data_IF_426972320867
#
_entry.id   IF_426972320867
#
_cell.length_a   1.000
_cell.length_b   1.000
_cell.length_c   1.000
_cell.angle_alpha   90.00
_cell.angle_beta   90.00
_cell.angle_gamma   90.00
#
_symmetry.space_group_name_H-M   'P 1'
#
loop_
_entity.id
_entity.type
_entity.pdbx_description
1 polymer ?
#
# COMPACT_ATOMS: atom_id res chain seq x y z
N UNK A 1 13.05 -17.03 -4.16
CA UNK A 1 12.68 -17.43 -3.23
C UNK A 1 11.03 -17.04 -3.08
N UNK A 2 10.61 -17.64 -3.31
CA UNK A 2 9.11 -17.33 -3.17
C UNK A 2 8.51 -16.47 -1.98
N UNK A 3 7.44 -15.42 -1.88
CA UNK A 3 7.63 -15.29 -0.38
C UNK A 3 6.79 -15.90 0.31
N UNK A 4 6.83 -15.53 1.41
CA UNK A 4 6.38 -16.51 2.89
C UNK A 4 4.87 -15.65 3.23
N UNK A 5 3.92 -16.56 3.29
CA UNK A 5 2.84 -16.38 3.39
C UNK A 5 2.36 -16.98 4.95
N UNK A 6 1.79 -15.75 5.48
CA UNK A 6 0.87 -15.84 6.87
C UNK A 6 -0.32 -15.73 6.88
N UNK A 7 -0.77 -15.39 8.09
CA UNK A 7 -2.04 -15.30 8.52
C UNK A 7 -2.14 -15.12 9.81
N UNK A 8 -2.44 -13.54 9.60
CA UNK A 8 -2.96 -12.82 10.96
C UNK A 8 -4.32 -12.83 11.04
N UNK A 9 -4.89 -12.48 12.45
CA UNK A 9 -5.99 -12.27 12.54
C UNK A 9 -6.33 -10.58 13.40
N UNK A 10 -7.33 -9.70 12.71
CA UNK A 10 -7.36 -8.27 13.20
C UNK A 10 -8.71 -8.47 12.88
N UNK A 11 -8.86 -7.62 14.68
CA UNK A 11 -10.25 -7.26 15.04
C UNK A 11 -11.25 -5.98 14.42
N UNK A 12 -11.86 -6.41 14.34
CA UNK A 12 -12.25 -4.90 13.58
C UNK A 12 -12.85 -3.76 14.65
N UNK A 13 -12.38 -2.64 14.49
CA UNK A 13 -13.04 -1.31 15.79
C UNK A 13 -14.39 -1.51 15.66
N UNK A 14 -15.02 -2.01 15.16
CA UNK A 14 -16.83 -1.44 15.51
C UNK A 14 -17.42 -2.70 15.96
N UNK A 15 -17.89 -2.87 17.26
CA UNK A 15 -18.42 -3.72 17.07
C UNK A 15 -19.80 -4.59 16.10
N UNK A 16 -19.42 -6.37 16.15
CA UNK A 16 -20.20 -6.44 14.95
C UNK A 16 -21.90 -6.25 15.42
N UNK A 17 -22.65 -5.94 14.21
CA UNK A 17 -23.93 -6.18 14.26
C UNK A 17 -24.69 -7.21 15.05
N UNK A 18 -24.48 -7.67 15.09
CA UNK A 18 -24.68 -9.02 15.55
C UNK A 18 -25.33 -9.10 17.20
N UNK A 19 -24.62 -7.55 17.87
CA UNK A 19 -24.91 -7.58 18.95
C UNK A 19 -26.49 -6.95 19.21
N UNK A 20 -26.51 -5.82 17.86
CA UNK A 20 -27.58 -4.74 18.13
C UNK A 20 -28.90 -6.06 17.38
N UNK A 21 -28.71 -7.48 16.57
CA UNK A 21 -29.40 -7.91 16.38
C UNK A 21 -29.75 -9.44 17.44
N UNK A 22 -28.85 -9.52 18.17
CA UNK A 22 -28.53 -10.35 19.59
C UNK A 22 -30.05 -9.37 20.94
N UNK A 23 -30.07 -8.40 21.03
CA UNK A 23 -30.96 -8.05 22.01
C UNK A 23 -32.41 -6.89 21.34
N UNK A 24 -32.11 -7.07 20.02
CA UNK A 24 -33.74 -7.37 20.08
C UNK A 24 -34.51 -8.96 19.41
N UNK A 25 -33.80 -9.80 19.37
CA UNK A 25 -34.37 -11.12 19.10
C UNK A 25 -34.88 -11.88 20.88
N UNK A 26 -33.80 -11.07 21.76
CA UNK A 26 -34.11 -11.41 23.39
C UNK A 26 -35.34 -10.12 23.18
N UNK A 27 -35.33 -9.44 23.27
CA UNK A 27 -36.87 -8.21 23.86
C UNK A 27 -37.91 -8.92 23.14
N UNK A 28 -37.77 -9.67 22.05
CA UNK A 28 -38.91 -10.49 21.55
C UNK A 28 -39.16 -11.88 21.92
N UNK A 29 -38.41 -12.29 22.74
CA UNK A 29 -38.26 -13.91 23.57
C UNK A 29 -37.80 -14.86 22.65
N UNK A 30 -37.10 -14.88 21.38
CA UNK A 30 -36.72 -15.82 20.28
C UNK A 30 -35.18 -16.11 20.70
N UNK A 31 -34.48 -15.44 21.19
CA UNK A 31 -33.38 -16.11 21.78
C UNK A 31 -33.30 -16.02 23.63
N UNK A 32 -32.18 -17.10 23.69
CA UNK A 32 -32.63 -16.98 25.57
C UNK A 32 -31.16 -16.43 25.50
N UNK A 33 -31.10 -16.01 27.01
CA UNK A 33 -29.78 -15.51 27.09
C UNK A 33 -28.68 -16.40 27.21
N UNK A 34 -27.41 -15.60 26.76
CA UNK A 34 -26.29 -16.35 27.08
C UNK A 34 -25.96 -16.75 28.19
N UNK A 35 -25.73 -18.50 28.09
CA UNK A 35 -25.51 -18.41 29.37
C UNK A 35 -23.48 -18.50 29.60
N UNK A 36 -23.00 -19.16 30.61
CA UNK A 36 -21.65 -18.42 31.40
C UNK A 36 -20.79 -19.42 30.70
N UNK A 37 -21.21 -20.20 29.90
CA UNK A 37 -20.57 -21.43 29.27
C UNK A 37 -20.34 -21.05 27.79
N UNK A 38 -20.86 -19.91 27.42
CA UNK A 38 -20.98 -19.72 25.60
C UNK A 38 -19.72 -19.43 25.20
N UNK A 39 -19.10 -20.03 24.57
CA UNK A 39 -17.98 -19.66 23.50
C UNK A 39 -18.14 -18.74 22.85
N UNK A 40 -19.60 -18.55 22.16
CA UNK A 40 -19.56 -17.18 21.20
C UNK A 40 -19.49 -16.14 21.85
N UNK A 41 -19.38 -16.49 23.54
CA UNK A 41 -19.97 -14.75 24.68
C UNK A 41 -21.03 -13.64 23.98
N UNK A 42 -22.33 -14.97 23.72
CA UNK A 42 -23.17 -13.86 23.28
C UNK A 42 -23.55 -13.47 21.86
N UNK A 43 -22.39 -13.34 20.58
CA UNK A 43 -22.67 -13.92 19.63
C UNK A 43 -22.89 -14.67 18.73
N UNK A 44 -24.03 -13.78 17.81
CA UNK A 44 -25.18 -14.95 16.86
C UNK A 44 -25.31 -15.27 15.64
N UNK A 45 -23.70 -14.90 15.43
CA UNK A 45 -23.41 -14.78 13.86
C UNK A 45 -22.15 -15.87 13.28
N UNK A 46 -22.26 -16.19 12.37
CA UNK A 46 -21.63 -17.74 11.97
C UNK A 46 -20.13 -16.52 10.45
N UNK A 47 -19.32 -15.92 10.93
CA UNK A 47 -18.49 -15.65 9.51
C UNK A 47 -18.14 -16.46 8.98
N UNK A 48 -18.05 -16.37 7.55
CA UNK A 48 -18.02 -17.41 6.53
C UNK A 48 -15.96 -17.81 6.44
N UNK A 49 -15.24 -17.02 7.23
CA UNK A 49 -13.80 -16.62 7.26
C UNK A 49 -13.90 -15.92 9.30
N UNK A 50 -12.59 -16.01 9.79
CA UNK A 50 -12.66 -15.49 10.90
C UNK A 50 -13.30 -15.66 12.13
N UNK A 51 -13.35 -15.01 13.29
CA UNK A 51 -14.48 -15.51 14.12
C UNK A 51 -15.13 -14.28 14.98
N UNK A 52 -16.46 -14.47 15.24
CA UNK A 52 -16.55 -13.13 16.26
C UNK A 52 -17.51 -13.97 17.75
N UNK A 53 -16.76 -13.30 18.45
CA UNK A 53 -16.08 -14.01 19.81
C UNK A 53 -16.69 -12.32 20.88
N UNK A 54 -17.53 -12.53 21.60
CA UNK A 54 -18.20 -11.06 22.69
C UNK A 54 -18.32 -9.94 21.70
N UNK A 55 -19.23 -10.33 20.63
CA UNK A 55 -19.56 -8.75 19.63
C UNK A 55 -18.07 -8.37 18.70
N UNK A 56 -17.29 -9.14 19.21
CA UNK A 56 -15.39 -8.56 18.59
C UNK A 56 -15.44 -9.81 17.31
N UNK A 57 -15.74 -8.94 16.17
CA UNK A 57 -15.11 -9.93 14.89
C UNK A 57 -13.94 -9.73 14.36
N UNK A 58 -13.32 -11.22 14.28
CA UNK A 58 -12.02 -11.24 14.20
C UNK A 58 -11.60 -11.81 12.50
N UNK A 59 -10.78 -10.65 11.65
CA UNK A 59 -10.73 -10.93 10.10
C UNK A 59 -9.16 -11.46 10.11
N UNK A 60 -9.12 -12.99 9.31
CA UNK A 60 -8.41 -13.18 8.72
C UNK A 60 -7.09 -12.35 7.67
N UNK A 61 -6.23 -11.57 7.84
CA UNK A 61 -5.76 -11.12 6.88
C UNK A 61 -4.45 -11.92 6.37
N UNK A 62 -4.08 -11.99 5.16
CA UNK A 62 -2.77 -12.41 4.64
C UNK A 62 -1.56 -11.54 4.79
N UNK A 63 -0.33 -11.73 5.68
CA UNK A 63 0.18 -11.38 5.82
C UNK A 63 1.69 -11.84 4.84
N UNK A 64 2.28 -10.98 3.92
CA UNK A 64 3.51 -11.40 3.36
C UNK A 64 4.58 -10.73 3.23
N UNK A 65 5.72 -11.79 3.98
CA UNK A 65 6.98 -11.44 4.04
C UNK A 65 7.86 -11.29 2.76
N UNK A 66 7.77 -10.37 2.40
CA UNK A 66 8.61 -10.11 1.29
C UNK A 66 10.23 -10.08 1.40
N UNK A 67 11.54 -10.56 1.00
CA UNK A 67 12.59 -9.85 0.53
C UNK A 67 12.90 -8.98 -0.08
N UNK A 68 14.03 -8.09 1.50
CA UNK A 68 14.09 -6.72 1.66
C UNK A 68 14.59 -6.15 0.13
N UNK A 69 14.50 -4.91 0.24
CA UNK A 69 14.52 -3.84 -1.07
C UNK A 69 16.14 -3.66 -0.73
N UNK A 70 16.87 -3.64 -2.01
CA UNK A 70 18.52 -2.89 -2.00
C UNK A 70 18.20 -2.20 -2.81
N UNK A 71 19.24 -1.04 -2.61
CA UNK A 71 18.76 0.53 -3.32
C UNK A 71 19.21 0.37 -4.41
N UNK A 72 19.05 0.65 -5.38
CA UNK A 72 18.82 -0.05 -6.97
C UNK A 72 17.76 -0.52 -7.72
N UNK A 73 16.87 -1.14 -6.85
CA UNK A 73 16.40 -2.14 -6.63
C UNK A 73 15.44 -1.66 -8.18
N UNK A 74 14.89 -0.52 -8.65
CA UNK A 74 14.21 0.23 -9.37
C UNK A 74 14.71 0.22 -10.49
N UNK A 75 16.16 0.40 -10.72
CA UNK A 75 17.01 0.30 -11.47
C UNK A 75 17.81 -0.93 -12.30
N UNK A 76 16.67 -2.35 -11.37
CA UNK A 76 16.65 -3.47 -11.72
C UNK A 76 17.78 -4.32 -11.19
N UNK A 77 18.32 -4.00 -9.78
CA UNK A 77 19.81 -4.22 -9.23
C UNK A 77 18.97 -5.47 -8.11
N UNK A 78 19.64 -6.39 -8.15
CA UNK A 78 19.29 -7.43 -7.55
C UNK A 78 18.01 -8.26 -8.25
N UNK A 79 17.35 -8.82 -6.80
CA UNK A 79 15.28 -8.73 -7.41
C UNK A 79 14.11 -7.95 -7.64
N UNK A 80 15.01 -6.92 -7.72
CA UNK A 80 13.60 -5.28 -7.82
C UNK A 80 12.60 -5.78 -8.51
N UNK A 81 12.71 -6.41 -9.88
CA UNK A 81 11.51 -6.36 -10.27
C UNK A 81 10.55 -6.96 -9.70
N UNK A 82 11.27 -8.85 -9.19
CA UNK A 82 10.05 -9.93 -8.88
C UNK A 82 9.61 -8.93 -7.84
N UNK A 83 10.45 -8.68 -6.23
CA UNK A 83 10.08 -7.79 -5.37
C UNK A 83 9.09 -6.69 -5.85
N UNK A 84 8.84 -5.83 -6.58
CA UNK A 84 8.08 -4.97 -6.98
C UNK A 84 7.02 -5.74 -7.57
N UNK A 85 6.83 -6.64 -7.80
CA UNK A 85 5.83 -7.16 -8.80
C UNK A 85 4.94 -8.41 -7.37
N UNK A 86 5.35 -8.59 -6.46
CA UNK A 86 5.19 -9.04 -5.29
C UNK A 86 4.30 -7.87 -4.91
N UNK A 87 4.55 -6.56 -4.40
CA UNK A 87 4.09 -5.64 -3.83
C UNK A 87 2.96 -5.18 -4.24
N UNK A 88 2.79 -5.54 -5.65
CA UNK A 88 1.97 -5.01 -6.85
C UNK A 88 0.55 -6.07 -5.98
N UNK A 89 0.16 -6.63 -5.38
CA UNK A 89 -0.51 -7.69 -5.32
C UNK A 89 -1.20 -7.95 -3.02
N UNK A 90 -0.22 -6.21 -2.60
CA UNK A 90 -0.36 -5.96 -1.46
C UNK A 90 -1.61 -4.86 -1.73
N UNK A 91 -2.41 -5.17 -0.83
CA UNK A 91 -3.30 -3.85 -0.02
C UNK A 91 -2.71 -2.42 0.72
N UNK A 92 -1.93 -3.35 1.36
CA UNK A 92 -0.97 -2.80 2.21
C UNK A 92 0.21 -3.04 2.63
N UNK A 93 1.14 -2.09 2.57
CA UNK A 93 2.43 -2.04 2.93
C UNK A 93 2.78 -1.88 4.17
N UNK A 94 3.69 -2.70 4.90
CA UNK A 94 3.66 -2.20 6.25
C UNK A 94 5.65 -2.10 6.30
N UNK A 95 5.95 -1.17 6.06
CA UNK A 95 7.63 -1.08 6.48
C UNK A 95 7.67 -1.38 7.88
N UNK A 96 9.27 -2.29 8.07
CA UNK A 96 9.47 -2.41 9.27
C UNK A 96 10.75 -1.96 9.52
N UNK A 97 11.15 -0.96 10.46
CA UNK A 97 12.30 -0.17 10.45
C UNK A 97 13.30 -0.96 11.98
N UNK A 98 14.83 -0.29 11.97
CA UNK A 98 15.23 -0.81 12.62
C UNK A 98 15.39 0.70 13.49
N UNK A 99 14.30 0.70 14.91
CA UNK A 99 14.62 1.72 15.95
C UNK A 99 15.55 2.25 16.49
N UNK A 100 16.82 0.81 16.74
CA UNK A 100 17.60 1.41 17.23
C UNK A 100 19.08 1.55 16.08
N UNK A 101 18.80 1.92 15.06
CA UNK A 101 19.60 2.40 14.32
C UNK A 101 20.96 1.67 14.03
N UNK A 102 20.88 0.22 14.00
CA UNK A 102 22.45 -0.19 14.24
C UNK A 102 22.64 -1.26 12.72
N UNK A 103 21.53 -1.07 11.76
CA UNK A 103 21.65 -1.37 10.45
C UNK A 103 21.34 -0.30 9.54
N UNK A 104 21.94 -0.65 8.59
CA UNK A 104 22.04 0.43 7.31
C UNK A 104 20.77 -0.07 6.73
N UNK A 105 20.41 0.89 5.48
CA UNK A 105 19.24 0.35 4.24
C UNK A 105 19.70 -0.65 3.51
N UNK A 106 21.08 -1.54 3.97
CA UNK A 106 21.24 -2.88 3.28
C UNK A 106 20.68 -4.02 4.00
N UNK A 107 20.18 -3.38 5.13
CA UNK A 107 20.62 -5.17 6.19
C UNK A 107 21.83 -5.20 6.98
N UNK A 108 22.89 -4.22 6.58
CA UNK A 108 23.87 -4.93 7.30
C UNK A 108 24.36 -4.00 8.52
N UNK A 109 24.63 -5.04 9.82
CA UNK A 109 24.68 -4.30 11.52
C UNK A 109 25.86 -3.44 11.15
N UNK A 110 26.18 -2.56 11.45
CA UNK A 110 26.90 -1.46 11.84
C UNK A 110 26.89 -1.20 13.18
N UNK A 111 26.72 -1.63 14.38
CA UNK A 111 26.40 -1.52 15.58
C UNK A 111 25.48 -0.48 16.48
N UNK A 112 25.24 -0.36 17.24
CA UNK A 112 24.29 0.53 17.81
C UNK A 112 24.98 2.11 17.36
N UNK A 113 23.87 2.38 17.18
CA UNK A 113 24.03 4.17 17.30
C UNK A 113 24.80 4.60 18.03
N UNK A 114 25.27 5.92 18.25
CA UNK A 114 26.13 5.94 19.75
C UNK A 114 25.55 7.70 20.06
N UNK A 115 24.43 7.83 19.52
CA UNK A 115 23.96 8.95 19.81
C UNK A 115 22.12 9.03 19.28
N UNK A 116 21.59 9.44 19.98
CA UNK A 116 20.12 9.67 19.75
C UNK A 116 19.73 10.27 18.70
N UNK A 117 20.24 11.60 17.90
CA UNK A 117 20.24 11.72 16.61
C UNK A 117 20.95 10.73 15.42
N UNK A 118 21.62 10.39 15.69
CA UNK A 118 22.26 9.22 14.63
C UNK A 118 21.06 8.16 14.23
N UNK A 119 20.46 7.55 15.19
CA UNK A 119 19.26 6.56 15.53
C UNK A 119 18.41 7.56 14.59
N UNK A 120 17.93 8.40 15.15
CA UNK A 120 17.04 9.01 14.02
C UNK A 120 17.39 9.34 12.45
N UNK A 121 18.45 9.99 12.27
CA UNK A 121 18.35 9.76 10.89
C UNK A 121 18.70 8.50 10.29
N UNK A 122 19.51 7.41 11.34
CA UNK A 122 19.08 5.99 10.12
C UNK A 122 17.71 5.44 9.79
N UNK A 123 17.20 5.42 11.10
CA UNK A 123 15.56 5.15 10.73
C UNK A 123 14.78 6.63 10.15
N UNK A 124 14.77 7.65 9.28
CA UNK A 124 14.51 8.23 8.67
C UNK A 124 14.84 7.80 7.15
N UNK A 125 16.30 7.63 7.07
CA UNK A 125 16.71 7.60 5.59
C UNK A 125 16.26 5.90 5.61
N UNK A 126 15.47 4.78 6.39
CA UNK A 126 15.47 3.60 5.89
C UNK A 126 13.84 4.52 5.79
N UNK A 127 13.07 4.59 6.33
CA UNK A 127 11.72 5.15 6.09
C UNK A 127 11.50 5.79 4.51
N UNK A 128 12.32 6.86 4.19
CA UNK A 128 13.00 7.75 2.92
C UNK A 128 12.83 6.68 1.86
N UNK A 129 13.85 5.79 2.08
CA UNK A 129 14.45 5.23 1.33
C UNK A 129 13.08 3.75 0.35
N UNK A 130 12.76 3.34 1.29
CA UNK A 130 11.27 3.02 0.10
C UNK A 130 10.83 3.45 -0.37
N UNK A 131 10.01 5.11 -0.24
CA UNK A 131 9.23 5.79 -0.65
C UNK A 131 10.16 6.23 -1.78
N UNK A 132 11.22 6.38 -1.93
CA UNK A 132 12.28 6.72 -2.82
C UNK A 132 12.34 5.82 -4.17
N UNK A 133 12.50 4.74 -3.67
CA UNK A 133 12.73 3.29 -5.01
C UNK A 133 11.62 3.31 -5.30
N UNK A 134 10.31 3.34 -4.85
CA UNK A 134 8.91 3.10 -5.04
C UNK A 134 8.44 3.75 -6.30
N UNK A 135 9.02 5.84 -5.78
CA UNK A 135 8.93 6.88 -6.92
C UNK A 135 10.06 6.51 -8.06
N UNK A 136 10.61 6.25 -8.35
CA UNK A 136 11.86 5.98 -9.19
C UNK A 136 11.64 4.81 -9.49
N UNK A 137 10.93 3.76 -9.58
CA UNK A 137 10.55 2.96 -10.18
C UNK A 137 8.90 3.00 -10.80
N UNK A 138 8.13 3.51 -10.23
CA UNK A 138 6.85 3.85 -10.97
C UNK A 138 7.40 5.15 -11.87
N UNK A 139 8.25 6.05 -11.62
CA UNK A 139 8.53 7.29 -12.57
C UNK A 139 9.19 6.89 -13.75
N UNK A 140 10.05 5.83 -13.36
CA UNK A 140 10.30 4.83 -14.69
C UNK A 140 9.56 3.99 -15.71
N UNK A 141 8.81 3.75 -15.42
CA UNK A 141 7.24 2.79 -15.59
C UNK A 141 6.76 3.79 -16.52
N UNK A 142 6.65 5.05 -16.02
CA UNK A 142 5.89 6.17 -16.64
C UNK A 142 6.62 6.36 -18.23
N UNK A 143 8.33 6.74 -17.58
CA UNK A 143 9.04 7.30 -18.83
C UNK A 143 9.52 6.08 -19.79
N UNK A 144 9.82 4.73 -19.45
CA UNK A 144 9.79 3.64 -20.64
C UNK A 144 8.00 3.69 -21.62
N UNK A 145 8.29 4.36 -22.07
CA UNK A 145 7.03 4.39 -23.49
C UNK A 145 6.40 5.85 -23.51
N UNK A 146 7.05 6.75 -22.83
CA UNK A 146 6.06 8.24 -22.73
C UNK A 146 6.29 9.21 -23.79
N UNK A 147 7.01 8.45 -25.31
CA UNK A 147 6.58 8.90 -26.71
C UNK A 147 5.24 8.69 -27.29
N UNK A 148 4.81 7.40 -26.56
CA UNK A 148 3.24 6.87 -26.93
C UNK A 148 2.57 7.73 -26.17
N UNK A 149 2.34 7.97 -25.11
CA UNK A 149 1.79 8.89 -24.02
C UNK A 149 1.74 10.04 -24.49
N UNK A 150 2.76 10.46 -25.16
CA UNK A 150 2.39 12.20 -25.85
C UNK A 150 1.59 11.87 -26.97
N UNK A 151 2.06 10.54 -27.83
CA UNK A 151 0.97 10.99 -29.22
C UNK A 151 -0.29 10.76 -28.83
N UNK A 152 -0.55 10.31 -27.76
CA UNK A 152 -2.07 9.48 -27.45
C UNK A 152 -2.69 11.43 -26.57
N UNK A 153 -2.17 11.86 -25.78
CA UNK A 153 -2.49 13.19 -25.66
C UNK A 153 -2.63 14.34 -26.67
N UNK A 154 -1.91 14.10 -27.50
CA UNK A 154 -2.10 15.01 -28.94
C UNK A 154 -3.09 14.66 -29.65
N UNK A 155 -3.77 13.29 -29.75
CA UNK A 155 -4.62 12.77 -30.11
C UNK A 155 -5.67 13.06 -29.27
N UNK A 156 -5.93 12.72 -28.10
CA UNK A 156 -7.09 12.39 -27.41
C UNK A 156 -7.16 13.08 -26.21
N UNK A 157 -6.26 14.29 -26.54
CA UNK A 157 -6.18 15.40 -24.92
C UNK A 157 -5.85 14.41 -23.61
N UNK A 158 -6.19 14.81 -22.39
CA UNK A 158 -6.34 14.27 -21.02
C UNK A 158 -6.46 13.08 -21.12
N UNK A 159 -7.72 12.85 -21.72
CA UNK A 159 -7.99 11.25 -21.73
C UNK A 159 -7.51 10.54 -21.94
N UNK A 160 -6.39 10.66 -23.01
CA UNK A 160 -5.04 9.83 -23.63
C UNK A 160 -4.00 9.85 -22.45
N UNK A 161 -3.86 11.25 -21.79
CA UNK A 161 -2.98 10.85 -20.80
C UNK A 161 -3.13 9.96 -19.78
N UNK A 162 -4.74 10.17 -19.17
CA UNK A 162 -5.46 9.08 -18.23
C UNK A 162 -5.09 7.59 -18.51
N UNK A 163 -5.75 7.18 -19.96
CA UNK A 163 -5.57 6.06 -20.35
C UNK A 163 -4.24 5.66 -20.32
N UNK A 164 -2.75 6.38 -21.04
CA UNK A 164 -1.90 5.89 -21.07
C UNK A 164 -1.31 5.45 -19.33
N UNK A 165 -1.28 6.32 -18.61
CA UNK A 165 -0.59 6.05 -16.88
C UNK A 165 -1.63 4.96 -16.84
N UNK A 166 -2.81 4.45 -17.20
CA UNK A 166 -3.91 3.68 -16.23
C UNK A 166 -3.38 2.26 -17.28
N UNK A 167 -2.48 2.34 -18.16
CA UNK A 167 -2.00 1.12 -18.90
C UNK A 167 -0.80 0.58 -18.74
N UNK A 168 -0.16 1.95 -18.53
CA UNK A 168 1.30 1.16 -17.93
C UNK A 168 1.63 0.65 -16.73
N UNK A 169 0.78 1.41 -15.89
CA UNK A 169 0.36 0.93 -14.42
C UNK A 169 -0.48 0.26 -13.58
N UNK A 170 -0.99 -0.37 -15.13
CA UNK A 170 -2.34 -1.49 -14.97
C UNK A 170 -1.47 -3.04 -13.82
N UNK A 171 -0.98 -3.46 -14.23
CA UNK A 171 -0.15 -4.25 -13.36
C UNK A 171 0.29 -4.09 -11.42
N UNK A 172 0.08 -2.59 -11.73
CA UNK A 172 0.11 -2.11 -10.24
C UNK A 172 -1.24 -2.05 -9.63
N UNK A 173 -2.32 -2.26 -9.87
CA UNK A 173 -3.69 -1.82 -9.60
C UNK A 173 -4.23 -0.77 -9.97
N UNK A 174 -3.91 0.07 -10.94
CA UNK A 174 -3.93 0.93 -11.43
C UNK A 174 -5.79 1.29 -11.88
N UNK A 175 -6.59 1.72 -11.50
CA UNK A 175 -7.68 1.71 -11.68
C UNK A 175 -8.29 3.40 -12.03
N UNK A 176 -9.53 3.12 -13.32
CA UNK A 176 -9.66 5.13 -13.24
C UNK A 176 -9.52 5.42 -12.28
N UNK A 177 -10.21 5.52 -10.97
CA UNK A 177 -10.31 6.26 -9.64
C UNK A 177 -9.16 6.97 -9.50
N UNK A 178 -7.88 5.67 -9.50
CA UNK A 178 -7.11 5.80 -8.58
C UNK A 178 -5.82 6.56 -9.43
N UNK A 179 -6.15 6.70 -10.72
CA UNK A 179 -5.27 7.17 -11.39
C UNK A 179 -6.00 8.57 -11.61
N UNK A 180 -7.11 8.93 -11.58
CA UNK A 180 -7.62 10.36 -11.86
C UNK A 180 -7.29 11.26 -10.20
N UNK A 181 -7.68 10.27 -9.62
CA UNK A 181 -7.04 10.93 -7.89
C UNK A 181 -5.76 11.60 -8.14
N UNK A 182 -4.44 10.53 -8.57
CA UNK A 182 -3.29 10.88 -8.74
C UNK A 182 -3.06 11.67 -9.62
N UNK A 183 -4.06 12.07 -11.02
CA UNK A 183 -3.28 12.96 -11.96
C UNK A 183 -4.04 14.51 -11.09
N UNK A 184 -5.42 14.43 -10.29
CA UNK A 184 -5.57 15.53 -9.30
C UNK A 184 -4.68 15.66 -8.64
N UNK A 185 -4.08 14.91 -7.42
CA UNK A 185 -2.79 15.69 -7.32
C UNK A 185 -1.93 16.20 -7.80
N UNK A 186 -1.26 15.34 -8.56
CA UNK A 186 -0.37 15.88 -9.62
C UNK A 186 -0.48 17.18 -10.00
N UNK A 187 -2.13 18.13 -10.64
CA UNK A 187 -2.13 19.15 -11.39
C UNK A 187 -2.18 20.24 -10.17
N UNK A 188 -2.64 19.58 -8.99
CA UNK A 188 -2.47 20.87 -7.76
C UNK A 188 -1.06 21.08 -7.31
N UNK A 189 0.22 19.95 -7.77
CA UNK A 189 1.10 20.40 -6.98
C UNK A 189 2.32 20.63 -8.06
N UNK A 190 2.20 20.37 -9.83
CA UNK A 190 2.94 20.32 -10.46
C UNK A 190 2.15 21.73 -10.90
N UNK A 191 2.67 23.28 -10.37
CA UNK A 191 2.13 24.52 -11.05
C UNK A 191 2.88 24.66 -12.36
N UNK A 192 3.16 24.09 -14.00
CA UNK A 192 3.44 24.44 -14.74
C UNK A 192 2.76 24.19 -15.93
N UNK A 193 2.17 25.51 -16.67
CA UNK A 193 1.51 25.37 -17.96
C UNK A 193 1.97 24.90 -18.90
N UNK A 194 3.31 23.81 -18.68
CA UNK A 194 3.60 23.42 -19.51
C UNK A 194 2.87 22.15 -20.05
N UNK A 195 2.86 21.52 -21.54
CA UNK A 195 1.98 20.76 -21.52
C UNK A 195 2.71 19.48 -21.66
N UNK A 196 1.81 17.95 -21.66
CA UNK A 196 2.50 16.77 -21.03
C UNK A 196 3.59 16.30 -22.03
N UNK A 197 3.92 16.91 -23.81
CA UNK A 197 5.12 16.84 -24.36
C UNK A 197 6.36 17.41 -24.18
N UNK A 198 6.04 18.42 -23.24
CA UNK A 198 7.13 19.26 -23.02
C UNK A 198 7.97 18.98 -21.20
N UNK A 199 7.00 17.70 -20.59
CA UNK A 199 7.77 17.44 -19.30
C UNK A 199 8.88 16.64 -19.16
N UNK A 200 9.89 17.39 -18.69
CA UNK A 200 10.73 16.62 -17.93
C UNK A 200 10.95 15.29 -17.18
N UNK A 201 11.97 14.89 -16.88
CA UNK A 201 12.42 13.93 -16.36
C UNK A 201 11.86 14.02 -14.50
N UNK A 202 12.26 15.15 -14.27
CA UNK A 202 11.84 15.47 -13.23
C UNK A 202 9.83 15.94 -12.71
N UNK A 203 9.31 16.56 -13.84
CA UNK A 203 7.71 16.45 -13.73
C UNK A 203 7.12 14.35 -14.09
N UNK A 204 8.27 13.92 -14.47
CA UNK A 204 7.16 12.58 -15.06
C UNK A 204 7.43 11.60 -13.13
N UNK A 205 8.72 12.06 -12.65
CA UNK A 205 9.23 11.81 -11.31
C UNK A 205 8.03 11.87 -10.19
N UNK A 206 7.67 13.21 -10.65
CA UNK A 206 6.55 13.76 -9.22
C UNK A 206 5.25 13.77 -9.68
N UNK A 207 4.83 12.94 -10.92
CA UNK A 207 3.56 12.51 -11.68
C UNK A 207 3.59 10.66 -10.96
N UNK A 208 4.99 9.93 -10.76
CA UNK A 208 4.98 8.85 -10.09
C UNK A 208 5.11 9.15 -9.14
N UNK A 209 5.36 10.24 -8.01
CA UNK A 209 5.65 10.22 -7.06
C UNK A 209 3.62 10.47 -6.04
N UNK A 210 2.72 10.97 -6.73
CA UNK A 210 1.94 11.15 -7.32
C UNK A 210 0.49 9.56 -7.33
N UNK A 211 1.22 9.18 -8.25
CA UNK A 211 0.64 7.57 -8.21
C UNK A 211 0.76 7.22 -7.05
N UNK A 212 2.15 6.72 -6.72
CA UNK A 212 2.07 5.92 -6.03
C UNK A 212 2.04 5.94 -4.83
N UNK A 213 1.50 7.10 -4.33
CA UNK A 213 0.03 7.18 -3.21
C UNK A 213 -0.62 6.90 -2.92
N UNK A 214 -1.28 6.34 -4.02
CA UNK A 214 -2.62 6.23 -4.73
C UNK A 214 -2.50 4.64 -4.72
N UNK A 215 -1.45 4.26 -5.20
CA UNK A 215 -1.32 2.42 -5.49
C UNK A 215 -0.76 1.90 -4.39
N UNK A 216 0.17 2.97 -3.32
CA UNK A 216 0.97 2.40 -2.34
C UNK A 216 1.02 3.21 -1.21
N UNK A 217 -0.34 2.86 -0.59
CA UNK A 217 -0.59 3.69 0.82
C UNK A 217 0.66 3.12 2.08
N UNK A 218 1.15 3.67 2.35
CA UNK A 218 2.86 3.29 3.58
C UNK A 218 2.17 3.69 4.44
#
# INVERSE_FOLDING_TARGET
>A
IDPNVGVAFVDARLPCPCKDLRGKLENEGRLPDAGDDDPAQGSICQPRTGSCVGFRRSVPVALVDVAGLVPGASEGRGRGNAFLADLANCDVLIQVVDAAGSTDVEGQFRGAASTTEAAIRSVTEEIEFLEHELDAWIGGLLKDGWNRGVRRVQAEGEKGLMSFVQERLSGLGATNTRVAMGMQTFHSVHQSDKQPWDWDDASLHLLGQCMRQRLFPI
#
